data_IF_072266988593
#
_entry.id   IF_072266988593
#
_cell.length_a   1.000
_cell.length_b   1.000
_cell.length_c   1.000
_cell.angle_alpha   90.00
_cell.angle_beta   90.00
_cell.angle_gamma   90.00
#
_symmetry.space_group_name_H-M   'P 1'
#
loop_
_entity.id
_entity.type
_entity.pdbx_description
1 polymer ?
#
# COMPACT_ATOMS: atom_id res chain seq x y z
N UNK A 1 11.32 22.54 54.62
CA UNK A 1 11.44 21.15 54.27
C UNK A 1 10.39 20.39 53.76
N UNK A 2 9.38 19.79 53.05
CA UNK A 2 8.33 19.60 52.80
C UNK A 2 7.74 18.17 52.63
N UNK A 3 7.76 17.09 53.34
CA UNK A 3 7.59 15.39 52.49
C UNK A 3 6.53 15.34 52.13
N UNK A 4 6.52 15.72 50.83
CA UNK A 4 5.38 14.67 49.95
C UNK A 4 4.62 13.90 50.49
N UNK A 5 3.33 13.97 51.05
CA UNK A 5 2.65 12.71 51.68
C UNK A 5 1.86 12.54 50.15
N UNK A 6 2.31 11.28 49.32
CA UNK A 6 2.14 10.56 48.40
C UNK A 6 0.64 9.58 48.53
N UNK A 7 -0.88 10.23 48.63
CA UNK A 7 -1.92 10.00 48.57
C UNK A 7 -2.20 8.94 47.17
N UNK A 8 -1.88 7.63 47.38
CA UNK A 8 -2.55 6.76 46.57
C UNK A 8 -3.68 6.90 46.01
N UNK A 9 -4.27 7.37 45.85
CA UNK A 9 -5.91 7.30 45.57
C UNK A 9 -6.24 5.80 44.62
N UNK A 10 -6.22 4.62 45.51
CA UNK A 10 -6.73 3.37 45.64
C UNK A 10 -7.76 3.48 45.07
N UNK A 11 -8.34 3.63 43.35
CA UNK A 11 -9.88 3.45 42.85
C UNK A 11 -10.64 2.78 43.45
N UNK A 12 -11.35 2.59 44.96
CA UNK A 12 -12.28 1.77 45.26
C UNK A 12 -13.43 1.40 44.58
N UNK A 13 -12.99 0.16 43.78
CA UNK A 13 -13.70 -0.38 42.87
C UNK A 13 -15.21 -0.88 43.84
N UNK A 14 -16.13 -0.37 43.72
CA UNK A 14 -17.78 -0.36 44.69
C UNK A 14 -17.97 -1.52 44.51
N UNK A 15 -18.82 -2.40 45.08
CA UNK A 15 -19.15 -3.57 44.62
C UNK A 15 -20.58 -3.80 44.02
N UNK A 16 -21.19 -2.63 43.60
CA UNK A 16 -22.61 -2.63 43.74
C UNK A 16 -22.71 -1.45 41.83
N UNK A 17 -21.72 -1.92 41.61
CA UNK A 17 -21.65 -1.88 39.86
C UNK A 17 -21.80 -2.55 38.90
N UNK A 18 -22.59 -2.31 37.87
CA UNK A 18 -22.72 -3.39 36.89
C UNK A 18 -21.30 -3.18 36.45
N UNK A 19 -20.96 -4.40 35.16
CA UNK A 19 -19.80 -3.97 34.58
C UNK A 19 -19.67 -3.08 33.91
N UNK A 20 -18.04 -2.49 33.44
CA UNK A 20 -18.44 -1.13 32.49
C UNK A 20 -17.63 -1.59 31.55
N UNK A 21 -17.59 -1.03 30.21
CA UNK A 21 -17.11 -1.01 29.07
C UNK A 21 -16.57 0.73 28.79
N UNK A 22 -15.21 0.77 28.63
CA UNK A 22 -14.75 2.06 28.89
C UNK A 22 -15.60 2.08 27.14
N UNK A 23 -15.65 3.32 26.29
CA UNK A 23 -15.02 3.61 25.54
C UNK A 23 -15.26 4.62 25.03
N UNK A 24 -13.54 4.98 24.33
CA UNK A 24 -12.88 6.44 24.34
C UNK A 24 -13.89 7.51 23.28
N UNK A 25 -13.99 8.27 23.84
CA UNK A 25 -14.64 9.32 22.85
C UNK A 25 -13.15 10.71 22.41
N UNK A 26 -13.08 11.03 21.27
CA UNK A 26 -12.26 11.94 20.95
C UNK A 26 -12.75 13.43 21.34
N UNK A 27 -12.02 14.07 22.15
CA UNK A 27 -12.42 15.69 22.37
C UNK A 27 -13.01 16.32 21.82
N UNK A 28 -12.52 16.21 20.15
CA UNK A 28 -13.55 17.04 19.25
C UNK A 28 -14.51 16.33 18.34
N UNK A 29 -15.22 15.23 19.35
CA UNK A 29 -16.08 14.21 18.89
C UNK A 29 -17.45 14.44 19.79
N UNK A 30 -18.22 15.85 19.53
CA UNK A 30 -19.70 16.38 20.29
C UNK A 30 -20.49 15.08 19.63
N UNK A 31 -20.71 14.63 19.11
CA UNK A 31 -21.49 13.95 18.24
C UNK A 31 -22.17 13.02 18.61
N UNK A 32 -20.66 12.16 18.83
CA UNK A 32 -20.46 10.99 20.44
C UNK A 32 -20.98 10.82 21.26
N UNK A 33 -21.04 12.42 21.78
CA UNK A 33 -21.09 12.44 23.37
C UNK A 33 -23.06 12.34 23.59
N UNK A 34 -23.28 13.58 22.44
CA UNK A 34 -24.80 13.05 22.02
C UNK A 34 -25.40 11.73 22.19
N UNK A 35 -25.12 11.30 21.07
CA UNK A 35 -24.90 9.74 21.00
C UNK A 35 -25.79 9.14 22.49
N UNK A 36 -24.49 8.61 23.01
CA UNK A 36 -24.05 7.73 23.80
C UNK A 36 -25.77 8.47 25.46
N UNK A 37 -25.42 9.89 25.92
CA UNK A 37 -26.60 10.62 26.47
C UNK A 37 -27.66 10.34 26.03
N UNK A 38 -28.33 10.53 24.75
CA UNK A 38 -29.40 9.78 24.57
C UNK A 38 -29.77 8.52 24.35
N UNK A 39 -28.63 7.42 24.37
CA UNK A 39 -28.56 5.82 24.78
C UNK A 39 -28.63 5.73 26.06
N UNK A 40 -28.55 6.71 26.94
CA UNK A 40 -28.96 6.17 28.57
C UNK A 40 -27.60 5.75 28.77
N UNK A 41 -26.29 6.62 28.22
CA UNK A 41 -25.14 5.42 28.49
C UNK A 41 -24.31 6.92 29.69
N UNK A 42 -23.72 7.26 30.75
CA UNK A 42 -23.03 8.32 31.44
C UNK A 42 -21.50 8.28 30.30
N UNK A 43 -21.55 9.45 30.46
CA UNK A 43 -20.38 10.07 29.88
C UNK A 43 -19.40 10.70 30.99
N UNK A 44 -17.99 10.48 30.99
CA UNK A 44 -17.48 10.74 32.07
C UNK A 44 -16.10 10.62 31.62
N UNK A 45 -14.91 12.04 32.28
CA UNK A 45 -14.05 12.54 31.72
C UNK A 45 -13.21 11.36 33.18
N UNK A 46 -12.25 10.73 32.62
CA UNK A 46 -10.94 10.45 33.09
C UNK A 46 -9.85 10.55 33.49
N UNK A 47 -9.05 11.37 34.08
CA UNK A 47 -7.66 11.61 33.68
C UNK A 47 -6.90 10.52 33.84
N UNK A 48 -6.23 9.63 32.54
CA UNK A 48 -5.07 8.73 32.59
C UNK A 48 -3.60 9.19 31.44
N UNK A 49 -3.11 9.01 32.72
CA UNK A 49 -1.35 9.22 32.26
C UNK A 49 -1.37 10.98 32.23
N UNK A 50 -2.06 11.50 33.28
CA UNK A 50 -1.76 13.13 33.40
C UNK A 50 -2.65 13.76 32.20
N UNK A 51 -3.66 13.02 31.29
CA UNK A 51 -4.34 14.03 30.12
C UNK A 51 -5.75 13.76 30.56
N UNK A 52 -6.44 14.30 30.16
CA UNK A 52 -7.94 14.18 30.43
C UNK A 52 -8.39 13.13 28.99
N UNK A 53 -9.11 11.91 29.35
CA UNK A 53 -9.75 11.37 28.10
C UNK A 53 -11.74 10.99 28.64
N UNK A 54 -12.20 11.53 27.61
CA UNK A 54 -14.23 11.54 27.74
C UNK A 54 -14.16 9.94 27.64
N UNK A 55 -14.80 9.40 28.05
CA UNK A 55 -15.33 8.09 27.87
C UNK A 55 -16.80 7.81 28.13
N UNK A 56 -17.26 7.10 27.29
CA UNK A 56 -18.67 6.47 27.56
C UNK A 56 -18.27 5.04 28.29
N UNK A 57 -19.64 5.08 29.72
CA UNK A 57 -19.62 4.21 30.66
C UNK A 57 -20.71 3.39 30.05
N UNK A 58 -20.83 2.52 29.50
CA UNK A 58 -21.60 1.54 28.80
C UNK A 58 -21.75 0.40 29.63
N UNK A 59 -22.80 -0.11 30.61
CA UNK A 59 -23.37 -1.08 31.31
C UNK A 59 -23.28 -1.85 30.92
N UNK A 60 -22.57 -3.20 30.74
CA UNK A 60 -22.82 -4.27 30.45
C UNK A 60 -23.89 -5.70 31.26
N UNK A 61 -23.95 -6.60 31.20
CA UNK A 61 -24.69 -7.62 32.03
C UNK A 61 -23.43 -8.55 32.66
N UNK A 62 -22.06 -8.77 31.89
CA UNK A 62 -21.00 -9.94 32.32
C UNK A 62 -20.04 -9.14 32.47
N UNK A 63 -18.70 -9.06 33.91
CA UNK A 63 -17.73 -8.69 33.95
C UNK A 63 -16.95 -9.05 32.66
N UNK A 64 -16.93 -10.39 32.46
CA UNK A 64 -15.52 -11.16 31.33
C UNK A 64 -16.18 -10.32 29.87
N UNK A 65 -17.10 -10.05 29.58
CA UNK A 65 -17.87 -9.32 28.51
C UNK A 65 -16.89 -7.83 28.67
N UNK A 66 -17.45 -7.11 29.56
CA UNK A 66 -16.44 -5.91 29.76
C UNK A 66 -15.05 -5.75 29.64
N UNK A 67 -14.08 -7.19 30.71
CA UNK A 67 -12.96 -7.54 30.61
C UNK A 67 -12.45 -7.54 29.29
N UNK A 68 -13.06 -8.24 28.15
CA UNK A 68 -12.90 -8.56 26.85
C UNK A 68 -12.42 -7.67 26.24
N UNK A 69 -13.70 -6.60 26.17
CA UNK A 69 -14.03 -5.53 25.36
C UNK A 69 -12.88 -4.19 25.53
N UNK A 70 -12.26 -3.99 27.13
CA UNK A 70 -11.88 -3.18 27.34
C UNK A 70 -10.21 -3.63 27.02
N UNK A 71 -10.07 -4.73 27.03
CA UNK A 71 -8.64 -5.03 26.48
C UNK A 71 -8.61 -4.91 25.15
N UNK A 72 -9.33 -5.48 23.94
CA UNK A 72 -9.46 -5.38 23.27
C UNK A 72 -9.22 -3.53 22.49
N UNK A 73 -10.16 -2.60 23.31
CA UNK A 73 -9.84 -1.22 23.12
C UNK A 73 -8.48 -0.71 23.19
N UNK A 74 -7.90 -1.41 24.46
CA UNK A 74 -6.39 -0.80 24.93
C UNK A 74 -5.43 -1.16 23.93
N UNK A 75 -5.26 -2.71 23.22
CA UNK A 75 -4.66 -2.91 21.70
C UNK A 75 -5.00 -2.37 20.71
N UNK A 76 -5.98 -2.50 20.30
CA UNK A 76 -5.88 -1.10 19.27
C UNK A 76 -5.66 -0.16 19.38
N UNK A 77 -5.74 1.00 20.36
CA UNK A 77 -5.37 2.34 20.71
C UNK A 77 -3.81 1.98 20.83
N UNK A 78 -3.16 1.07 21.58
CA UNK A 78 -1.45 1.30 21.27
C UNK A 78 -0.99 0.77 19.96
N UNK A 79 -1.77 -0.04 18.77
CA UNK A 79 -1.35 -0.35 17.82
C UNK A 79 -1.50 1.27 17.18
N UNK A 80 -2.71 1.86 16.91
CA UNK A 80 -2.97 3.34 16.29
C UNK A 80 -1.45 4.32 16.78
N UNK A 81 -1.51 3.90 17.99
CA UNK A 81 -0.61 5.23 18.50
C UNK A 81 1.45 5.27 17.55
N UNK A 82 1.42 3.83 17.95
CA UNK A 82 2.50 2.88 17.38
C UNK A 82 2.50 3.63 15.57
N UNK A 83 1.30 3.18 15.41
CA UNK A 83 1.19 3.55 13.56
C UNK A 83 1.75 5.05 13.50
N UNK A 84 1.10 6.16 14.57
CA UNK A 84 0.92 7.47 14.17
C UNK A 84 2.47 7.68 13.84
N UNK A 85 3.58 7.09 15.54
CA UNK A 85 4.33 7.31 16.04
C UNK A 85 5.17 6.81 14.07
N UNK A 86 5.32 5.94 14.04
CA UNK A 86 6.00 5.61 12.82
C UNK A 86 5.98 6.18 11.63
N UNK A 87 4.72 7.07 11.41
CA UNK A 87 3.90 7.93 10.35
C UNK A 87 5.17 9.41 10.52
N UNK A 88 4.81 9.77 11.71
CA UNK A 88 5.18 11.06 12.23
C UNK A 88 7.21 10.89 11.92
N UNK A 89 7.57 9.60 12.75
CA UNK A 89 9.24 9.76 12.63
C UNK A 89 9.62 9.21 10.97
N UNK A 90 9.02 8.85 10.14
CA UNK A 90 8.91 8.56 8.85
C UNK A 90 8.68 10.08 8.10
N UNK A 91 8.18 11.21 8.50
CA UNK A 91 7.47 12.74 7.85
C UNK A 91 8.98 13.11 7.70
N UNK A 92 9.78 12.84 6.59
CA UNK A 92 10.57 13.90 6.51
C UNK A 92 10.24 15.27 5.48
N UNK A 93 10.53 16.45 5.67
CA UNK A 93 10.09 17.88 4.95
C UNK A 93 10.58 17.24 3.49
N UNK A 94 9.45 17.66 2.72
CA UNK A 94 9.45 18.02 1.16
C UNK A 94 11.20 18.58 0.81
N UNK A 95 11.34 19.28 1.41
CA UNK A 95 12.54 20.47 1.21
C UNK A 95 13.41 19.37 1.65
N UNK A 96 13.97 19.06 2.42
CA UNK A 96 15.06 17.84 3.01
C UNK A 96 15.41 16.88 1.85
N UNK A 97 14.12 16.43 1.30
CA UNK A 97 14.47 15.44 0.06
C UNK A 97 14.93 15.76 -1.08
N UNK A 98 14.35 17.02 -1.15
CA UNK A 98 15.05 17.83 -2.03
C UNK A 98 16.55 18.13 -2.37
N UNK A 99 16.71 18.57 -1.26
CA UNK A 99 18.38 18.88 -0.84
C UNK A 99 18.96 17.40 -1.08
N UNK A 100 18.57 16.29 -0.65
CA UNK A 100 19.30 15.33 -0.69
C UNK A 100 19.32 14.94 -1.81
N UNK A 101 19.13 15.76 -2.98
CA UNK A 101 19.17 14.90 -4.09
C UNK A 101 18.49 14.17 -5.09
N UNK A 102 16.96 14.13 -4.56
CA UNK A 102 15.12 13.20 -5.27
C UNK A 102 15.58 14.57 -6.63
N UNK A 103 15.87 14.14 -7.40
CA UNK A 103 15.75 14.56 -8.65
C UNK A 103 14.37 13.53 -8.78
N UNK A 104 12.85 14.16 -9.06
CA UNK A 104 11.72 13.63 -9.83
C UNK A 104 12.17 13.23 -11.09
N UNK A 105 11.94 11.84 -11.10
CA UNK A 105 12.46 10.93 -12.52
C UNK A 105 11.38 11.56 -13.48
N UNK A 106 10.89 12.84 -13.85
CA UNK A 106 10.55 13.06 -14.88
C UNK A 106 11.33 12.63 -16.18
N UNK A 107 10.86 11.39 -15.84
CA UNK A 107 10.71 10.83 -17.67
C UNK A 107 10.98 11.78 -18.25
N UNK A 108 11.84 12.27 -18.95
CA UNK A 108 12.09 13.19 -20.11
C UNK A 108 11.58 12.61 -21.22
N UNK A 109 10.07 12.71 -21.04
CA UNK A 109 9.62 12.20 -22.42
C UNK A 109 9.91 13.65 -22.98
N UNK A 110 10.42 13.82 -23.85
CA UNK A 110 10.46 14.37 -25.02
C UNK A 110 9.48 14.26 -26.08
N UNK A 111 8.60 15.15 -26.24
CA UNK A 111 7.50 14.88 -27.85
C UNK A 111 8.87 14.29 -28.86
N UNK A 112 9.62 14.72 -29.07
CA UNK A 112 10.15 14.48 -30.01
C UNK A 112 10.91 12.87 -29.86
N UNK A 113 11.22 12.39 -28.53
CA UNK A 113 11.44 10.68 -28.40
C UNK A 113 10.17 10.29 -28.52
N UNK A 114 9.19 10.44 -28.03
CA UNK A 114 7.90 9.68 -27.69
C UNK A 114 7.17 9.76 -29.35
N UNK A 115 7.27 10.61 -30.31
CA UNK A 115 7.50 10.43 -31.67
C UNK A 115 8.07 9.75 -32.63
N UNK A 116 9.44 9.83 -32.30
CA UNK A 116 10.57 8.67 -32.86
C UNK A 116 10.05 7.74 -32.53
N UNK A 117 9.95 7.26 -30.94
CA UNK A 117 9.41 5.55 -30.74
C UNK A 117 7.99 5.42 -31.22
N UNK A 118 7.40 6.16 -31.25
CA UNK A 118 5.61 5.62 -32.13
C UNK A 118 6.13 5.19 -33.48
N UNK A 119 6.85 6.40 -34.24
CA UNK A 119 7.45 6.32 -35.93
C UNK A 119 8.22 4.69 -35.77
N UNK A 120 9.10 4.36 -35.08
CA UNK A 120 9.91 2.86 -34.88
C UNK A 120 8.90 2.10 -35.06
N UNK A 121 7.82 1.77 -33.67
CA UNK A 121 7.34 1.06 -33.54
C UNK A 121 6.22 0.45 -34.77
N UNK A 122 5.60 1.55 -35.65
CA UNK A 122 4.88 2.07 -36.35
C UNK A 122 5.56 1.10 -37.94
N UNK A 123 6.91 1.44 -37.89
CA UNK A 123 7.05 0.38 -39.00
C UNK A 123 8.05 -0.66 -38.69
N UNK A 124 8.18 -1.37 -37.42
CA UNK A 124 8.70 -2.17 -36.81
C UNK A 124 7.04 -3.61 -37.04
N UNK A 125 5.66 -2.55 -36.90
CA UNK A 125 4.85 -3.84 -36.73
C UNK A 125 4.46 -3.71 -38.40
N UNK A 126 4.12 -2.98 -39.39
CA UNK A 126 3.87 -2.76 -40.90
C UNK A 126 4.82 -4.12 -41.15
N UNK A 127 6.00 -4.52 -40.95
CA UNK A 127 7.14 -5.14 -41.43
C UNK A 127 7.13 -6.86 -40.95
N UNK A 128 6.62 -6.56 -39.61
CA UNK A 128 5.63 -7.88 -38.65
C UNK A 128 4.62 -8.42 -39.71
N UNK A 129 3.88 -7.76 -40.25
CA UNK A 129 2.89 -8.04 -40.83
C UNK A 129 2.94 -8.48 -42.24
N UNK A 130 4.04 -7.97 -43.09
CA UNK A 130 4.66 -8.42 -44.04
C UNK A 130 5.25 -9.54 -44.25
N UNK A 131 5.70 -10.03 -43.09
CA UNK A 131 6.49 -11.48 -42.66
C UNK A 131 5.85 -12.74 -43.64
N UNK A 132 6.61 -14.04 -43.49
CA UNK A 132 5.71 -15.19 -43.85
C UNK A 132 5.33 -15.42 -42.98
N UNK A 133 3.84 -16.56 -42.84
CA UNK A 133 3.02 -16.77 -41.73
C UNK A 133 3.77 -17.29 -40.59
N UNK A 134 4.54 -18.66 -40.85
CA UNK A 134 6.00 -19.32 -40.64
C UNK A 134 6.67 -18.43 -39.17
N UNK A 135 7.13 -17.29 -40.42
CA UNK A 135 8.19 -16.25 -39.33
C UNK A 135 7.44 -15.32 -38.76
N UNK A 136 5.93 -14.99 -38.57
CA UNK A 136 4.92 -14.34 -37.50
C UNK A 136 5.06 -14.89 -36.63
N UNK A 137 4.46 -16.65 -36.57
CA UNK A 137 4.34 -17.75 -35.74
C UNK A 137 5.28 -17.69 -34.71
N UNK A 138 6.62 -18.15 -34.92
CA UNK A 138 7.34 -17.67 -34.43
C UNK A 138 8.13 -16.32 -33.47
N UNK A 139 7.79 -15.43 -34.15
CA UNK A 139 7.70 -14.17 -33.53
C UNK A 139 6.43 -14.15 -32.59
N UNK A 140 5.85 -14.15 -32.48
CA UNK A 140 4.19 -14.53 -31.26
C UNK A 140 4.58 -15.35 -30.69
N UNK A 141 5.47 -16.45 -30.38
CA UNK A 141 5.53 -17.68 -29.54
C UNK A 141 7.04 -16.99 -28.80
N UNK A 142 7.94 -16.34 -29.37
CA UNK A 142 8.91 -15.46 -28.49
C UNK A 142 8.11 -14.31 -27.84
N UNK A 143 8.07 -13.84 -28.30
CA UNK A 143 6.45 -12.92 -27.34
C UNK A 143 5.60 -13.14 -26.08
N UNK A 144 5.11 -14.99 -26.59
CA UNK A 144 4.25 -15.48 -25.33
C UNK A 144 5.72 -15.96 -24.47
N UNK A 145 6.64 -15.98 -24.36
CA UNK A 145 8.15 -16.50 -23.84
C UNK A 145 8.75 -17.76 -23.57
N UNK A 146 8.12 -18.33 -25.01
CA UNK A 146 8.05 -19.97 -25.07
C UNK A 146 9.78 -20.68 -25.67
N UNK A 147 10.28 -21.55 -24.35
CA UNK A 147 11.30 -21.63 -24.93
C UNK A 147 11.56 -22.27 -26.45
N UNK A 148 13.17 -22.25 -26.48
CA UNK A 148 13.46 -22.27 -28.05
C UNK A 148 13.06 -23.95 -28.77
N UNK A 149 13.08 -24.39 -27.37
CA UNK A 149 12.58 -26.33 -27.66
C UNK A 149 11.28 -26.53 -27.78
N UNK A 150 10.38 -25.56 -27.31
CA UNK A 150 8.75 -25.97 -27.15
C UNK A 150 8.59 -25.39 -28.69
N UNK A 151 9.03 -24.18 -29.07
CA UNK A 151 9.12 -23.27 -30.71
C UNK A 151 9.39 -24.40 -31.53
N UNK A 152 10.26 -25.36 -31.43
CA UNK A 152 10.78 -26.12 -32.38
C UNK A 152 9.96 -27.36 -32.79
N UNK A 153 9.51 -27.90 -31.56
CA UNK A 153 8.88 -28.69 -31.49
C UNK A 153 7.12 -28.52 -32.18
N UNK A 154 7.07 -27.56 -31.73
CA UNK A 154 5.16 -27.08 -31.87
C UNK A 154 5.36 -27.17 -33.63
N UNK A 155 6.49 -26.18 -34.18
CA UNK A 155 6.57 -26.14 -35.25
C UNK A 155 6.89 -27.17 -36.24
N UNK A 156 7.94 -28.27 -35.54
CA UNK A 156 7.89 -29.66 -36.39
C UNK A 156 9.50 -29.56 -36.73
N UNK A 157 9.91 -28.12 -36.91
CA UNK A 157 11.50 -27.96 -37.69
C UNK A 157 12.13 -28.22 -36.44
N UNK A 158 13.48 -28.51 -37.19
CA UNK A 158 15.18 -28.41 -36.73
C UNK A 158 15.45 -27.59 -35.79
N UNK A 159 15.91 -27.17 -34.75
CA UNK A 159 16.40 -26.41 -33.81
C UNK A 159 17.46 -25.51 -34.86
N UNK A 160 18.05 -26.09 -35.73
CA UNK A 160 18.63 -25.88 -37.05
C UNK A 160 17.83 -24.20 -37.98
N UNK A 161 17.07 -25.17 -38.53
CA UNK A 161 16.14 -24.27 -39.31
C UNK A 161 15.68 -23.07 -38.48
N UNK A 162 14.91 -23.30 -37.06
CA UNK A 162 14.16 -22.41 -36.11
C UNK A 162 15.65 -20.89 -36.39
N UNK A 163 16.65 -21.21 -35.41
CA UNK A 163 17.80 -20.49 -35.54
C UNK A 163 18.16 -19.70 -36.99
N UNK A 164 18.32 -20.11 -38.22
CA UNK A 164 18.33 -19.84 -39.58
C UNK A 164 16.83 -18.69 -39.84
N UNK A 165 15.81 -18.93 -39.50
CA UNK A 165 14.71 -18.32 -39.39
C UNK A 165 14.92 -17.09 -38.58
N UNK A 166 15.17 -17.00 -37.17
CA UNK A 166 15.27 -16.32 -36.67
C UNK A 166 16.23 -15.08 -36.68
N UNK A 167 17.59 -15.33 -37.07
CA UNK A 167 18.90 -15.10 -37.50
C UNK A 167 18.15 -14.20 -38.90
N UNK A 168 17.83 -14.62 -39.84
CA UNK A 168 17.19 -13.80 -41.45
C UNK A 168 16.26 -12.66 -40.56
N UNK A 169 15.39 -13.15 -39.44
CA UNK A 169 14.39 -11.97 -38.96
C UNK A 169 14.97 -10.86 -38.72
N UNK A 170 16.18 -10.99 -37.75
CA UNK A 170 17.20 -10.20 -36.81
C UNK A 170 18.00 -9.29 -38.38
N UNK A 171 18.46 -9.94 -39.25
CA UNK A 171 19.33 -9.37 -40.48
C UNK A 171 18.19 -8.23 -40.98
N UNK A 172 17.17 -8.82 -41.09
CA UNK A 172 15.77 -7.66 -42.02
C UNK A 172 15.20 -6.75 -41.27
N UNK A 173 15.60 -6.58 -39.72
CA UNK A 173 15.01 -5.60 -38.54
C UNK A 173 16.22 -4.93 -38.71
N UNK A 174 17.50 -5.66 -38.63
CA UNK A 174 18.72 -4.48 -38.79
C UNK A 174 18.82 -3.99 -39.52
N UNK A 175 18.51 -4.33 -41.22
CA UNK A 175 18.67 -2.97 -42.27
C UNK A 175 17.66 -2.02 -41.86
N UNK A 176 16.21 -2.64 -41.89
CA UNK A 176 15.23 -1.47 -41.55
C UNK A 176 15.57 -0.29 -40.17
N UNK A 177 15.88 -1.02 -39.36
CA UNK A 177 16.58 0.31 -38.36
C UNK A 177 17.54 0.93 -38.30
N UNK A 178 18.30 0.63 -39.32
CA UNK A 178 19.17 1.24 -40.32
C UNK A 178 19.12 2.80 -40.35
N UNK A 179 17.76 2.78 -41.20
CA UNK A 179 17.08 3.89 -41.61
C UNK A 179 16.64 5.21 -40.30
N UNK A 180 16.23 4.29 -39.65
CA UNK A 180 15.93 5.56 -37.76
C UNK A 180 16.78 6.09 -36.66
N UNK A 181 17.77 5.26 -37.12
CA UNK A 181 19.43 5.73 -36.35
C UNK A 181 20.43 6.46 -36.86
#
# INVERSE_FOLDING_TARGET
MAQKNIACINATINPDRHPLIYYPIDDDDCESVSFYENNGCAVSTITLNGKPHRFALVPTETQEQADRFNREFSYLQQQEQHSLQQKMDNEVSYDQVVEDGYHSAVAHNDPADILLNLAAIKALACELNSLPEQQRCICQMVSAGMAESEMAAELGISHQALHDHKSELLRKLKILLKDYC
#
